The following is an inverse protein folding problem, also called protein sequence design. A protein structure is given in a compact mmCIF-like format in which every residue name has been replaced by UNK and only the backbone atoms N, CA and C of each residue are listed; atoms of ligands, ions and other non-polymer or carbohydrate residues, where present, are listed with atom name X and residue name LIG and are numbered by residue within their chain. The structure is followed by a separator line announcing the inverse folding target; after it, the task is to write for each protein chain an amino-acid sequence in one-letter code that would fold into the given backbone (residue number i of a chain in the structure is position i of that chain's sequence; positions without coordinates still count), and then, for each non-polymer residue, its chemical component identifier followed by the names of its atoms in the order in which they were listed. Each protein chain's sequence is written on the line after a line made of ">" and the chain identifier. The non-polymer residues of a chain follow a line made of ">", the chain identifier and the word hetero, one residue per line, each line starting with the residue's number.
data_IF_320551629583
#
_entry.id   IF_320551629583
#
_cell.length_a   1.000
_cell.length_b   1.000
_cell.length_c   1.000
_cell.angle_alpha   90.00
_cell.angle_beta   90.00
_cell.angle_gamma   90.00
#
_symmetry.space_group_name_H-M   'P 1'
#
loop_
_entity.id
_entity.type
_entity.pdbx_description
1 polymer ?
#
# COMPACT_ATOMS: atom_id res chain seq x y z
N UNK A 1 -2.83 -14.76 2.03
CA UNK A 1 -1.27 -14.70 1.96
C UNK A 1 -0.86 -14.85 0.99
N UNK A 2 0.02 -13.76 0.84
CA UNK A 2 0.70 -13.52 -0.72
C UNK A 2 1.54 -15.05 -0.89
N UNK A 3 0.96 -15.36 -2.58
CA UNK A 3 1.62 -16.55 -3.24
C UNK A 3 2.46 -15.38 -3.93
N UNK A 4 3.85 -16.01 -3.46
CA UNK A 4 4.96 -15.25 -4.68
C UNK A 4 4.90 -14.87 -5.97
N UNK A 5 4.02 -16.32 -6.80
CA UNK A 5 3.93 -16.15 -7.82
C UNK A 5 3.18 -15.14 -8.95
N UNK A 6 2.66 -14.10 -8.42
CA UNK A 6 1.77 -12.92 -9.11
C UNK A 6 1.73 -11.84 -8.44
N UNK A 7 2.60 -11.96 -8.07
CA UNK A 7 2.45 -10.05 -7.26
C UNK A 7 3.67 -9.16 -7.71
N UNK A 8 3.31 -8.06 -8.72
CA UNK A 8 4.17 -7.23 -9.39
C UNK A 8 4.58 -5.93 -7.79
N UNK A 9 5.48 -5.51 -8.05
CA UNK A 9 6.06 -4.10 -7.39
C UNK A 9 4.91 -2.98 -7.47
N UNK A 10 4.73 -2.79 -8.74
CA UNK A 10 3.71 -2.11 -9.61
C UNK A 10 2.23 -2.59 -9.12
N UNK A 11 1.64 -3.50 -8.78
CA UNK A 11 0.48 -3.94 -8.26
C UNK A 11 0.33 -3.77 -7.03
N UNK A 12 1.52 -3.95 -6.04
CA UNK A 12 1.64 -3.44 -4.70
C UNK A 12 1.67 -1.94 -4.72
N UNK A 13 2.39 -0.96 -5.47
CA UNK A 13 2.28 0.20 -5.56
C UNK A 13 0.48 0.80 -5.82
N UNK A 14 -0.25 -0.02 -7.00
CA UNK A 14 -1.14 0.75 -7.04
C UNK A 14 -2.22 0.59 -6.07
N UNK A 15 -2.05 -1.02 -5.59
CA UNK A 15 -3.03 -1.25 -4.32
C UNK A 15 -2.42 -0.07 -2.79
N UNK A 16 -1.21 -0.07 -3.00
CA UNK A 16 -1.34 1.10 -1.37
C UNK A 16 -2.02 2.33 -2.07
N UNK A 17 -1.49 3.13 -3.21
CA UNK A 17 -2.02 4.44 -3.73
C UNK A 17 -3.92 4.48 -4.20
N UNK A 18 -4.29 3.30 -4.30
CA UNK A 18 -6.06 3.34 -4.56
C UNK A 18 -6.26 3.27 -2.68
N UNK A 19 -5.88 1.93 -2.25
CA UNK A 19 -7.02 1.69 -1.27
C UNK A 19 -6.02 2.10 -0.09
N UNK A 20 -4.61 1.24 0.06
CA UNK A 20 -4.46 0.89 1.81
C UNK A 20 -4.02 2.36 2.29
N UNK A 21 -3.36 3.54 1.72
CA UNK A 21 -3.32 4.84 2.28
C UNK A 21 -4.39 5.65 2.61
N UNK A 22 -5.74 5.00 2.22
CA UNK A 22 -6.90 5.93 2.43
C UNK A 22 -7.84 4.64 3.32
N UNK A 23 -7.34 4.23 3.56
CA UNK A 23 -8.15 2.76 4.80
C UNK A 23 -7.27 2.33 6.01
N UNK A 24 -5.67 3.61 6.05
CA UNK A 24 -5.04 3.05 7.25
C UNK A 24 -5.56 2.53 8.46
N UNK A 25 -6.88 3.08 9.00
CA UNK A 25 -7.27 3.12 10.12
C UNK A 25 -7.86 1.31 10.20
N UNK A 26 -8.24 1.08 9.18
CA UNK A 26 -9.13 0.08 9.08
C UNK A 26 -7.55 -1.32 9.52
N UNK A 27 -6.52 -1.20 9.82
CA UNK A 27 -5.29 -2.10 9.66
C UNK A 27 -4.46 -1.88 10.48
N UNK A 28 -4.43 -0.75 10.66
CA UNK A 28 -3.32 -0.53 12.14
C UNK A 28 -4.38 0.55 13.49
N UNK A 29 -3.69 0.18 14.59
CA UNK A 29 -4.24 0.95 15.41
C UNK A 29 -2.88 1.79 15.83
N UNK A 30 -1.64 2.05 15.53
CA UNK A 30 -1.06 2.88 15.66
C UNK A 30 -1.11 4.08 15.39
N UNK A 31 -1.78 5.03 16.29
CA UNK A 31 -2.05 6.59 15.97
C UNK A 31 -0.86 7.36 15.45
N UNK A 32 0.58 7.08 15.37
CA UNK A 32 1.55 7.94 15.05
C UNK A 32 1.39 7.10 13.78
N UNK A 33 1.40 6.24 13.28
CA UNK A 33 2.01 5.46 11.71
C UNK A 33 0.45 6.52 11.14
N UNK A 34 -0.64 6.75 11.49
CA UNK A 34 -1.95 6.76 10.83
C UNK A 34 -2.00 8.59 10.66
N UNK A 35 -1.17 9.15 11.78
CA UNK A 35 -0.62 11.08 11.81
C UNK A 35 0.18 10.72 10.40
N UNK A 36 1.70 10.27 10.59
CA UNK A 36 2.54 10.10 9.48
C UNK A 36 2.02 9.83 8.16
N UNK A 37 0.72 8.53 7.97
CA UNK A 37 0.48 8.48 6.63
C UNK A 37 -0.14 10.00 6.25
N UNK A 38 -1.32 10.68 7.20
CA UNK A 38 -2.67 11.49 7.31
C UNK A 38 -0.70 12.87 6.54
N UNK A 39 -0.08 12.73 7.44
CA UNK A 39 1.10 14.24 7.02
C UNK A 39 1.64 13.95 5.63
N UNK A 40 2.07 12.37 5.14
CA UNK A 40 2.70 12.05 4.09
C UNK A 40 1.98 12.12 3.09
N UNK A 41 0.57 11.92 2.87
CA UNK A 41 -0.51 12.33 2.03
C UNK A 41 -1.55 12.78 1.97
N UNK A 42 -1.27 14.36 2.93
CA UNK A 42 -2.34 14.94 3.22
C UNK A 42 -2.26 16.18 1.50
N UNK A 43 -3.16 16.48 1.26
CA UNK A 43 -3.23 17.22 -0.01
C UNK A 43 -3.20 16.52 -1.45
N UNK A 44 -2.39 15.30 -1.00
CA UNK A 44 -2.47 14.68 -2.21
C UNK A 44 -3.31 13.52 -3.03
N UNK A 45 -4.39 14.58 -2.98
CA UNK A 45 -5.25 13.87 -4.28
C UNK A 45 -5.03 13.66 -5.58
N UNK A 46 -4.61 12.75 -6.03
CA UNK A 46 -4.23 12.26 -7.54
C UNK A 46 -5.68 12.67 -7.69
N UNK A 47 -5.90 13.91 -8.42
CA UNK A 47 -7.19 13.96 -9.38
C UNK A 47 -6.89 13.57 -10.93
N UNK A 48 -6.52 11.79 -10.50
CA UNK A 48 -6.88 11.53 -12.51
C UNK A 48 -8.11 10.49 -11.76
N UNK A 49 -9.15 11.01 -12.58
CA UNK A 49 -10.49 10.28 -12.90
C UNK A 49 -9.90 9.16 -13.19
N UNK A 50 -9.78 7.70 -12.32
CA UNK A 50 -9.77 6.61 -13.03
C UNK A 50 -10.68 6.45 -13.68
N UNK A 51 -10.21 6.98 -14.91
CA UNK A 51 -11.11 5.87 -16.00
C UNK A 51 -11.56 4.59 -15.97
N UNK A 52 -12.66 4.06 -15.35
CA UNK A 52 -12.81 2.64 -14.73
C UNK A 52 -12.04 2.14 -16.42
N UNK A 53 -10.61 1.63 -15.84
CA UNK A 53 -10.21 0.97 -16.73
C UNK A 53 -11.11 -0.81 -16.43
N UNK A 54 -11.76 -0.94 -16.73
CA UNK A 54 -12.18 -2.05 -17.31
C UNK A 54 -11.20 -3.32 -17.14
N UNK A 55 -11.19 -4.70 -16.63
CA UNK A 55 -10.48 -6.06 -16.82
C UNK A 55 -9.06 -5.74 -16.62
N UNK A 56 -8.44 -4.84 -15.51
CA UNK A 56 -7.10 -5.64 -15.11
C UNK A 56 -7.05 -6.00 -13.67
N UNK A 57 -7.26 -7.71 -14.19
CA UNK A 57 -6.99 -8.30 -12.98
C UNK A 57 -5.82 -8.23 -11.91
N UNK A 58 -6.26 -7.14 -10.99
CA UNK A 58 -5.31 -6.96 -9.56
C UNK A 58 -6.06 -7.95 -8.91
N UNK A 59 -5.02 -9.04 -8.52
CA UNK A 59 -5.26 -9.79 -7.38
C UNK A 59 -6.13 -8.68 -6.21
N UNK A 60 -7.52 -9.58 -5.15
CA UNK A 60 -7.66 -9.07 -4.41
C UNK A 60 -6.38 -8.91 -3.50
N UNK A 61 -6.11 -8.34 -2.54
CA UNK A 61 -5.44 -8.39 -1.93
C UNK A 61 -6.27 -8.85 -0.14
N UNK A 62 -6.02 -9.73 0.64
CA UNK A 62 -6.44 -10.21 1.63
C UNK A 62 -6.54 -9.11 2.51
N UNK A 63 -7.33 -8.82 3.54
CA UNK A 63 -6.73 -7.57 4.98
C UNK A 63 -5.38 -8.04 5.74
N UNK A 64 -5.30 -9.48 5.57
CA UNK A 64 -4.29 -9.76 6.41
C UNK A 64 -2.70 -9.64 5.45
N UNK A 65 -3.02 -9.64 4.10
CA UNK A 65 -1.77 -8.55 2.84
C UNK A 65 -1.97 -7.36 3.67
N UNK A 66 -3.04 -6.84 3.30
CA UNK A 66 -3.08 -5.29 3.77
C UNK A 66 -2.07 -4.85 4.98
N UNK A 67 -2.83 -5.89 6.43
CA UNK A 67 -1.70 -5.28 7.65
C UNK A 67 -0.34 -5.65 7.46
N UNK A 68 0.12 -6.89 7.01
CA UNK A 68 1.33 -7.05 6.67
C UNK A 68 2.28 -5.61 5.58
N UNK A 69 1.19 -5.05 4.73
CA UNK A 69 1.74 -4.22 3.56
C UNK A 69 2.86 -3.05 4.55
N UNK A 70 1.13 -3.03 5.65
CA UNK A 70 1.21 -1.21 6.35
C UNK A 70 2.52 -1.70 7.45
N UNK A 71 2.24 -2.68 8.42
CA UNK A 71 3.41 -3.05 9.70
C UNK A 71 4.66 -2.97 8.70
N UNK A 72 5.07 -3.70 7.26
CA UNK A 72 6.15 -3.27 6.76
C UNK A 72 6.96 -2.11 6.92
N UNK A 73 6.28 -1.59 6.38
CA UNK A 73 6.32 0.49 5.80
C UNK A 73 6.53 1.27 7.77
N UNK A 74 6.01 0.46 8.46
CA UNK A 74 6.17 1.16 9.95
C UNK A 74 7.16 0.85 10.35
N UNK A 75 7.27 -0.81 10.18
CA UNK A 75 8.84 -1.42 10.88
C UNK A 75 9.76 -0.53 10.63
N UNK A 76 9.62 -0.26 9.11
CA UNK A 76 10.70 0.31 8.29
C UNK A 76 10.75 1.54 8.37
N UNK A 77 10.25 2.38 9.29
CA UNK A 77 9.77 3.74 9.05
C UNK A 77 9.73 4.37 7.62
N UNK A 78 9.56 3.76 7.09
CA UNK A 78 9.00 4.12 5.37
C UNK A 78 7.44 4.28 4.84
N UNK A 79 6.87 5.09 5.48
CA UNK A 79 5.37 5.27 5.23
C UNK A 79 5.93 6.54 3.91
N UNK A 80 6.59 7.16 4.30
CA UNK A 80 6.79 8.10 3.45
C UNK A 80 7.54 7.82 1.80
N UNK A 81 8.20 6.50 1.98
CA UNK A 81 8.38 5.49 0.66
C UNK A 81 7.55 5.04 -0.28
N UNK A 82 6.18 4.97 0.44
CA UNK A 82 5.27 3.78 0.07
C UNK A 82 4.86 4.00 -1.53
N UNK A 83 5.26 5.17 -2.06
CA UNK A 83 4.97 5.41 -3.46
C UNK A 83 5.80 5.11 -4.72
N UNK A 84 7.40 4.59 -3.83
CA UNK A 84 8.59 4.28 -4.75
C UNK A 84 7.89 2.98 -4.64
N UNK A 85 8.68 2.30 -5.93
CA UNK A 85 8.87 0.75 -6.67
C UNK A 85 9.88 0.14 -5.62
N UNK A 86 10.93 0.77 -5.21
CA UNK A 86 11.71 0.14 -4.44
C UNK A 86 12.01 -0.34 -3.47
N UNK A 87 10.58 0.33 -2.49
CA UNK A 87 9.87 -0.63 -1.04
C UNK A 87 9.13 -1.39 -1.17
N UNK A 88 8.56 -1.63 -2.22
CA UNK A 88 7.73 -2.68 -2.77
C UNK A 88 8.21 -4.16 -2.97
N UNK A 89 9.79 -3.66 -4.07
CA UNK A 89 10.93 -4.84 -4.46
C UNK A 89 11.14 -5.34 -3.08
N UNK A 90 11.10 -4.63 -1.88
CA UNK A 90 12.34 -4.56 -0.53
C UNK A 90 11.17 -5.75 0.20
N UNK A 91 10.30 -5.07 -0.08
CA UNK A 91 8.67 -6.14 0.48
C UNK A 91 8.39 -7.45 -0.07
N UNK A 92 8.49 -7.58 -1.52
CA UNK A 92 8.40 -8.89 -2.06
C UNK A 92 9.68 -9.83 -2.07
N UNK A 93 10.81 -8.79 -1.66
CA UNK A 93 12.15 -9.73 -1.42
C UNK A 93 11.98 -10.37 -0.37
N UNK A 94 11.27 -10.12 1.00
CA UNK A 94 11.54 -10.14 2.59
C UNK A 94 10.51 -10.93 2.82
N UNK A 95 9.61 -11.32 2.11
CA UNK A 95 8.32 -11.85 2.11
C UNK A 95 8.09 -13.32 1.39
#
# INVERSE_FOLDING_TARGET
>A
VLSKKDVSDRSLKWHFECNLRKNVQAYTDNQTAIREFEKAYAGRVRRRAVRASTSNKFREYSEEDNRRMLQYLIDKNAIHLGRGLAIWRSFLKNN
#
